data_IF_490065011719
#
_entry.id   IF_490065011719
#
_cell.length_a   1.000
_cell.length_b   1.000
_cell.length_c   1.000
_cell.angle_alpha   90.00
_cell.angle_beta   90.00
_cell.angle_gamma   90.00
#
_symmetry.space_group_name_H-M   'P 1'
#
loop_
_entity.id
_entity.type
_entity.pdbx_description
1 polymer ?
#
# COMPACT_ATOMS: atom_id res chain seq x y z
N UNK A 1 -3.47 -29.01 -11.53
CA UNK A 1 -3.76 -27.00 -11.96
C UNK A 1 -3.22 -26.64 -10.67
N UNK A 2 -2.36 -26.16 -10.39
CA UNK A 2 -1.64 -25.03 -9.21
C UNK A 2 -2.61 -23.76 -9.62
N UNK A 3 -3.70 -23.81 -8.70
CA UNK A 3 -4.32 -22.40 -8.89
C UNK A 3 -3.79 -21.43 -8.05
N UNK A 4 -3.35 -19.94 -8.67
CA UNK A 4 -2.37 -19.68 -7.93
C UNK A 4 -3.07 -18.20 -6.84
N UNK A 5 -3.05 -18.32 -5.76
CA UNK A 5 -3.84 -17.70 -4.64
C UNK A 5 -3.56 -15.93 -4.57
N UNK A 6 -3.80 -15.55 -5.07
CA UNK A 6 -3.80 -13.76 -5.59
C UNK A 6 -3.95 -13.02 -4.34
N UNK A 7 -5.37 -13.42 -3.24
CA UNK A 7 -5.68 -13.13 -2.14
C UNK A 7 -3.89 -13.41 -1.04
N UNK A 8 -3.28 -14.56 -1.04
CA UNK A 8 -2.11 -14.46 -0.51
C UNK A 8 -0.98 -13.79 -0.47
N UNK A 9 -0.84 -13.23 -1.42
CA UNK A 9 -0.30 -11.96 -2.27
C UNK A 9 -0.20 -11.05 -1.51
N UNK A 10 1.34 -10.25 -1.23
CA UNK A 10 0.98 -8.77 -1.10
C UNK A 10 1.14 -8.04 -2.40
N UNK A 11 0.55 -6.66 -2.02
CA UNK A 11 0.07 -5.83 -3.33
C UNK A 11 1.53 -5.74 -4.17
N UNK A 12 2.86 -5.48 -3.78
CA UNK A 12 3.73 -5.63 -4.37
C UNK A 12 4.06 -6.65 -5.07
N UNK A 13 3.82 -8.00 -5.01
CA UNK A 13 3.89 -9.16 -5.23
C UNK A 13 3.09 -9.49 -6.69
N UNK A 14 1.76 -9.15 -6.31
CA UNK A 14 0.76 -9.57 -7.31
C UNK A 14 0.73 -8.49 -8.23
N UNK A 15 1.30 -7.42 -7.60
CA UNK A 15 1.38 -6.37 -9.44
C UNK A 15 2.74 -7.20 -9.94
N UNK A 16 3.85 -6.97 -9.15
CA UNK A 16 4.94 -7.71 -9.85
C UNK A 16 4.60 -9.12 -11.16
N UNK A 17 3.92 -9.56 -10.51
CA UNK A 17 3.02 -11.11 -10.82
C UNK A 17 2.53 -10.92 -11.87
N UNK A 18 1.08 -10.25 -12.14
CA UNK A 18 0.97 -8.94 -13.09
C UNK A 18 1.54 -8.57 -14.17
N UNK A 19 2.51 -7.70 -13.75
CA UNK A 19 3.22 -7.12 -14.43
C UNK A 19 4.08 -8.42 -15.40
N UNK A 20 4.37 -9.41 -14.96
CA UNK A 20 5.04 -10.79 -16.00
C UNK A 20 4.16 -11.66 -16.63
N UNK A 21 2.96 -11.18 -16.26
CA UNK A 21 1.68 -11.85 -16.50
C UNK A 21 0.67 -11.20 -17.03
N UNK A 22 0.51 -10.52 -17.70
CA UNK A 22 -0.23 -9.59 -18.26
C UNK A 22 -1.20 -9.99 -19.40
N UNK A 23 -1.74 -11.20 -19.40
CA UNK A 23 -2.66 -11.83 -20.66
C UNK A 23 -3.25 -12.75 -18.75
N UNK A 24 -3.17 -12.96 -17.35
CA UNK A 24 -3.36 -13.27 -16.60
C UNK A 24 -5.06 -12.73 -16.30
N UNK A 25 -6.15 -12.71 -16.90
CA UNK A 25 -7.33 -11.93 -16.43
C UNK A 25 -7.55 -12.12 -15.03
N UNK A 26 -6.97 -12.80 -14.34
CA UNK A 26 -7.80 -13.51 -12.77
C UNK A 26 -6.60 -12.66 -11.89
N UNK A 27 -5.66 -12.59 -12.46
CA UNK A 27 -4.47 -11.32 -11.40
C UNK A 27 -4.62 -9.96 -11.94
N UNK A 28 -5.21 -9.70 -13.01
CA UNK A 28 -5.81 -8.69 -13.11
C UNK A 28 -6.85 -7.77 -12.50
N UNK A 29 -7.92 -8.91 -12.67
CA UNK A 29 -9.10 -8.70 -11.31
C UNK A 29 -8.40 -8.76 -9.83
N UNK A 30 -8.08 -9.34 -9.18
CA UNK A 30 -7.60 -9.62 -8.15
C UNK A 30 -6.71 -8.44 -7.77
N UNK A 31 -5.83 -7.57 -8.66
CA UNK A 31 -5.27 -6.40 -8.65
C UNK A 31 -5.78 -5.37 -8.38
N UNK A 32 -7.11 -5.24 -9.58
CA UNK A 32 -7.94 -4.47 -9.53
C UNK A 32 -8.88 -4.21 -8.18
N UNK A 33 -9.70 -5.08 -8.04
CA UNK A 33 -9.70 -5.44 -6.30
C UNK A 33 -9.71 -4.98 -5.49
N UNK A 34 -8.28 -4.86 -5.44
CA UNK A 34 -7.42 -4.72 -4.19
C UNK A 34 -7.13 -3.11 -4.45
N UNK A 35 -6.85 -2.14 -5.31
CA UNK A 35 -7.37 -1.28 -5.71
C UNK A 35 -7.95 -0.19 -5.29
N UNK A 36 -9.31 -1.38 -5.71
CA UNK A 36 -10.50 -0.95 -5.55
C UNK A 36 -10.88 -0.83 -4.11
N UNK A 37 -10.40 -1.90 -3.46
CA UNK A 37 -10.77 -1.86 -1.49
C UNK A 37 -9.88 -1.27 -0.99
N UNK A 38 -9.14 -0.37 -1.81
CA UNK A 38 -8.12 0.82 -1.10
C UNK A 38 -8.69 2.01 -1.57
N UNK A 39 -9.89 2.29 -0.23
CA UNK A 39 -11.08 3.56 -0.41
C UNK A 39 -10.11 4.90 -0.34
N UNK A 40 -9.59 5.26 -1.67
CA UNK A 40 -9.14 6.84 -1.84
C UNK A 40 -9.60 7.57 -0.90
N UNK A 41 -8.93 8.07 0.33
CA UNK A 41 -9.56 8.62 1.26
C UNK A 41 -10.09 10.01 0.92
N UNK A 42 -11.06 10.56 0.34
CA UNK A 42 -10.83 12.32 -0.19
C UNK A 42 -10.78 12.41 1.20
N UNK A 43 -9.25 13.54 0.87
CA UNK A 43 -8.96 14.46 2.02
C UNK A 43 -9.62 15.51 2.76
N UNK A 44 -9.80 16.38 1.09
CA UNK A 44 -10.96 17.68 1.03
C UNK A 44 -11.70 17.33 -0.22
N UNK A 45 -12.81 18.30 -0.37
CA UNK A 45 -14.17 18.78 -1.16
C UNK A 45 -13.38 19.88 -1.21
N UNK A 46 -13.79 20.18 -3.09
CA UNK A 46 -13.60 22.05 -3.49
C UNK A 46 -14.32 22.96 -3.07
N UNK A 47 -15.55 22.14 -2.43
CA UNK A 47 -16.82 22.54 -1.67
C UNK A 47 -16.62 22.74 -0.49
N UNK A 48 -16.03 22.49 0.29
CA UNK A 48 -15.60 22.10 1.74
C UNK A 48 -15.39 23.66 2.21
N UNK A 49 -15.87 24.12 3.24
CA UNK A 49 -15.48 25.63 3.77
C UNK A 49 -14.31 25.61 4.69
N UNK A 50 -13.98 24.21 4.82
CA UNK A 50 -12.85 24.54 6.13
C UNK A 50 -11.69 23.63 4.80
N UNK A 51 -11.66 23.56 3.38
CA UNK A 51 -10.84 23.04 2.58
C UNK A 51 -9.48 23.02 2.46
N UNK A 52 -8.95 24.52 2.78
CA UNK A 52 -7.72 24.21 3.31
C UNK A 52 -6.79 24.04 4.38
N UNK A 53 -7.35 23.84 5.64
CA UNK A 53 -7.42 22.68 7.04
C UNK A 53 -7.52 21.65 6.77
N UNK A 54 -8.35 20.82 5.73
CA UNK A 54 -8.67 19.75 5.50
C UNK A 54 -7.11 19.09 5.01
N UNK A 55 -7.09 19.90 3.95
CA UNK A 55 -5.86 19.62 2.53
C UNK A 55 -4.39 19.78 4.12
N UNK A 56 -4.09 20.74 4.51
CA UNK A 56 -3.21 20.82 5.89
C UNK A 56 -2.73 19.51 6.66
N UNK A 57 -3.87 19.54 7.20
CA UNK A 57 -4.19 18.50 8.19
C UNK A 57 -4.15 16.74 7.79
N UNK A 58 -3.94 16.49 6.34
CA UNK A 58 -3.90 14.96 5.41
C UNK A 58 -2.69 15.42 4.94
N UNK A 59 -2.06 16.43 4.57
CA UNK A 59 -0.87 15.83 4.91
C UNK A 59 0.38 15.97 5.85
N UNK A 60 -0.33 16.55 6.85
CA UNK A 60 0.46 16.43 8.40
C UNK A 60 0.29 14.76 8.82
N UNK A 61 -0.71 14.53 8.42
CA UNK A 61 -1.14 13.10 8.93
C UNK A 61 -0.27 11.88 8.09
N UNK A 62 -0.23 12.05 6.72
CA UNK A 62 0.28 11.46 5.77
C UNK A 62 2.49 11.68 5.87
N UNK A 63 2.59 12.66 6.34
CA UNK A 63 3.93 12.66 6.66
C UNK A 63 3.80 12.01 7.94
N UNK A 64 3.10 12.53 8.98
CA UNK A 64 3.42 11.31 10.44
C UNK A 64 3.89 9.78 9.99
N UNK A 65 2.65 9.52 9.35
CA UNK A 65 2.68 8.27 8.81
C UNK A 65 3.60 7.87 8.45
N UNK A 66 4.31 8.04 7.37
CA UNK A 66 5.74 7.89 6.57
C UNK A 66 6.59 8.29 7.41
N UNK A 67 6.46 9.12 8.37
CA UNK A 67 7.78 8.96 8.98
C UNK A 67 7.49 7.63 10.92
N UNK A 68 6.37 6.90 11.03
CA UNK A 68 6.14 6.11 11.44
C UNK A 68 7.00 4.58 11.14
N UNK A 69 6.53 4.24 9.71
CA UNK A 69 6.75 3.60 8.99
C UNK A 69 8.46 3.54 8.63
N UNK A 70 9.19 4.58 8.71
CA UNK A 70 10.33 4.44 8.45
C UNK A 70 11.20 4.01 10.11
N UNK A 71 10.35 4.73 10.59
CA UNK A 71 10.96 3.98 12.52
C UNK A 71 11.08 2.23 13.06
N UNK A 72 9.54 2.11 12.06
CA UNK A 72 9.54 0.37 12.53
C UNK A 72 10.44 -0.34 11.28
N UNK A 73 10.68 0.22 9.88
CA UNK A 73 11.89 -0.13 8.98
C UNK A 73 12.94 -0.56 9.81
N UNK A 74 13.86 1.16 10.53
CA UNK A 74 15.01 0.93 11.22
C UNK A 74 15.07 -0.14 12.51
N UNK A 75 13.73 -0.64 13.26
CA UNK A 75 13.98 -1.72 14.11
C UNK A 75 14.25 -2.75 13.48
N UNK A 76 13.97 -3.45 12.60
CA UNK A 76 14.30 -4.81 11.63
C UNK A 76 15.47 -4.82 11.13
N UNK A 77 16.31 -4.17 11.30
CA UNK A 77 17.41 -4.56 10.44
C UNK A 77 18.91 -4.30 11.86
N UNK A 78 18.15 -4.66 12.91
CA UNK A 78 19.59 -5.07 13.99
C UNK A 78 19.46 -6.14 14.88
N UNK A 79 19.37 -7.38 14.22
CA UNK A 79 20.16 -8.86 15.19
C UNK A 79 21.16 -8.76 14.86
N UNK A 80 22.53 -8.85 15.08
CA UNK A 80 23.87 -9.45 14.83
C UNK A 80 24.08 -10.74 15.60
N UNK A 81 23.53 -11.57 14.35
CA UNK A 81 24.09 -13.31 14.96
C UNK A 81 25.59 -12.98 14.91
N UNK A 82 26.11 -12.49 15.62
CA UNK A 82 27.26 -13.48 16.34
C UNK A 82 26.61 -14.37 16.78
N UNK A 83 27.69 -15.67 16.43
CA UNK A 83 28.00 -17.32 16.85
C UNK A 83 29.05 -17.96 15.87
N UNK A 84 30.08 -18.11 16.65
CA UNK A 84 31.33 -19.36 16.27
C UNK A 84 31.03 -20.08 15.36
#
# INVERSE_FOLDING_TARGET
>A
MNRVDYNSMSDEELKQYFLKHRGDRDAFQAYLDRINQRPRRIIASPSDPDFDEKVQAAIRQKLEAARSDIDQQSNTVLKPTDKD
#
